data_IF_022199196888
#
_entry.id   IF_022199196888
#
_cell.length_a   1.000
_cell.length_b   1.000
_cell.length_c   1.000
_cell.angle_alpha   90.00
_cell.angle_beta   90.00
_cell.angle_gamma   90.00
#
_symmetry.space_group_name_H-M   'P 1'
#
loop_
_entity.id
_entity.type
_entity.pdbx_description
1 polymer ?
#
# COMPACT_ATOMS: atom_id res chain seq x y z
N UNK A 1 7.41 -4.41 -6.02
CA UNK A 1 5.86 -5.42 -5.96
C UNK A 1 6.16 -6.66 -7.31
N UNK A 2 5.67 -7.57 -7.00
CA UNK A 2 5.61 -8.50 -7.84
C UNK A 2 4.59 -9.16 -8.07
N UNK A 3 3.90 -9.50 -9.58
CA UNK A 3 2.67 -10.29 -9.55
C UNK A 3 3.31 -11.84 -10.08
N UNK A 4 3.43 -12.34 -9.41
CA UNK A 4 3.72 -13.73 -9.86
C UNK A 4 2.54 -14.96 -10.70
N UNK A 5 2.77 -15.90 -11.27
CA UNK A 5 1.46 -17.05 -11.74
C UNK A 5 1.29 -18.09 -11.28
N UNK A 6 0.34 -18.69 -9.97
CA UNK A 6 0.82 -19.49 -9.03
C UNK A 6 1.27 -20.48 -9.99
N UNK A 7 1.17 -21.24 -11.46
CA UNK A 7 1.72 -22.31 -11.84
C UNK A 7 2.56 -22.50 -12.18
N UNK A 8 3.58 -21.40 -12.21
CA UNK A 8 5.23 -21.72 -12.42
C UNK A 8 5.56 -20.36 -11.55
N UNK A 9 5.47 -19.57 -10.95
CA UNK A 9 6.04 -18.62 -10.42
C UNK A 9 6.69 -17.59 -11.37
N UNK A 10 6.43 -17.59 -12.76
CA UNK A 10 6.78 -16.81 -13.65
C UNK A 10 6.04 -15.45 -13.50
N UNK A 11 6.80 -14.05 -13.84
CA UNK A 11 6.09 -13.08 -13.60
C UNK A 11 5.10 -12.66 -14.35
N UNK A 12 3.95 -11.76 -14.02
CA UNK A 12 2.98 -11.24 -14.39
C UNK A 12 3.42 -10.17 -14.95
N UNK A 13 3.53 -9.42 -13.71
CA UNK A 13 4.31 -7.87 -14.17
C UNK A 13 5.06 -7.58 -12.82
N UNK A 14 5.93 -6.84 -12.60
CA UNK A 14 7.00 -6.17 -11.86
C UNK A 14 5.94 -4.33 -12.13
N UNK A 15 6.18 -3.91 -10.30
CA UNK A 15 6.12 -2.34 -10.42
C UNK A 15 7.12 -1.83 -9.04
N UNK A 16 7.66 -0.86 -9.39
CA UNK A 16 8.61 -0.14 -8.86
C UNK A 16 7.89 1.09 -7.98
N UNK A 17 7.18 0.22 -6.83
CA UNK A 17 7.03 1.13 -5.70
C UNK A 17 7.56 0.99 -4.36
N UNK A 18 7.67 1.97 -3.73
CA UNK A 18 8.27 1.78 -2.71
C UNK A 18 9.77 2.50 -2.38
N UNK A 19 10.68 2.58 -3.34
CA UNK A 19 11.75 2.91 -3.76
C UNK A 19 12.58 4.01 -3.23
N UNK A 20 12.94 4.21 -2.20
CA UNK A 20 13.63 5.43 -2.22
C UNK A 20 14.76 5.67 -2.95
N UNK A 21 15.39 6.86 -3.14
CA UNK A 21 16.68 7.22 -3.79
C UNK A 21 17.89 7.02 -3.87
N UNK A 22 18.04 6.53 -2.48
CA UNK A 22 19.38 5.41 -1.98
C UNK A 22 19.02 3.91 -2.25
N UNK A 23 18.27 3.65 -3.66
CA UNK A 23 18.10 2.42 -4.06
C UNK A 23 16.93 1.02 -3.22
N UNK A 24 17.47 1.31 -2.01
CA UNK A 24 16.59 0.47 -0.68
C UNK A 24 14.99 0.61 -0.60
N UNK A 25 13.91 -0.26 -1.03
CA UNK A 25 12.85 -0.10 -1.26
C UNK A 25 12.04 -1.50 -0.02
N UNK A 26 11.42 -1.26 1.28
CA UNK A 26 10.94 -2.09 2.14
C UNK A 26 9.42 -1.00 1.74
N UNK A 27 8.75 -2.56 1.44
CA UNK A 27 7.24 -2.51 1.46
C UNK A 27 6.58 -3.94 2.76
N UNK A 28 5.52 -3.39 2.96
CA UNK A 28 4.71 -4.05 4.03
C UNK A 28 4.64 -5.16 3.45
N UNK A 29 3.78 -5.86 3.82
CA UNK A 29 2.50 -7.09 3.15
C UNK A 29 1.39 -6.29 1.77
N UNK A 30 1.48 -6.73 1.01
CA UNK A 30 0.26 -6.08 0.23
C UNK A 30 -1.12 -6.94 0.40
N UNK A 31 -2.30 -6.00 0.40
CA UNK A 31 -3.05 -6.43 0.35
C UNK A 31 -4.28 -6.02 -1.27
N UNK A 32 -4.77 -7.13 -1.37
CA UNK A 32 -5.67 -7.05 -2.60
C UNK A 32 -7.36 -6.59 -2.53
N UNK A 33 -7.99 -5.60 -2.98
CA UNK A 33 -9.25 -5.83 -3.65
C UNK A 33 -9.92 -5.36 -4.63
N UNK A 34 -10.78 -5.56 -5.39
CA UNK A 34 -11.52 -4.76 -6.56
C UNK A 34 -10.42 -4.54 -7.63
N UNK A 35 -9.47 -6.09 -7.69
CA UNK A 35 -8.50 -5.21 -9.16
C UNK A 35 -7.30 -4.36 -8.40
N UNK A 36 -7.43 -4.01 -7.42
CA UNK A 36 -6.01 -2.92 -7.24
C UNK A 36 -5.01 -3.89 -5.41
N UNK A 37 -4.19 -3.27 -6.26
CA UNK A 37 -3.15 -4.00 -5.15
C UNK A 37 -2.53 -2.79 -4.09
N UNK A 38 -3.27 -2.81 -3.21
CA UNK A 38 -2.61 -1.49 -1.65
C UNK A 38 -1.49 -1.96 -0.80
N UNK A 39 -0.41 -1.56 -1.06
CA UNK A 39 1.08 -1.52 -0.17
C UNK A 39 1.99 -0.26 0.32
N UNK A 40 1.80 0.07 1.29
CA UNK A 40 2.51 0.75 2.20
C UNK A 40 4.25 0.47 2.56
N UNK A 41 5.07 1.66 1.71
CA UNK A 41 6.00 1.65 1.69
C UNK A 41 7.13 2.62 2.79
N UNK A 42 8.25 2.23 2.80
CA UNK A 42 9.47 3.42 3.32
C UNK A 42 9.62 4.45 2.61
N UNK A 43 8.68 4.89 1.89
CA UNK A 43 8.96 6.11 0.80
C UNK A 43 7.74 7.12 1.48
N UNK A 44 7.20 6.50 2.76
CA UNK A 44 6.35 7.36 3.40
C UNK A 44 4.48 7.62 2.67
N UNK A 45 4.66 6.44 1.32
CA UNK A 45 3.19 6.25 0.47
C UNK A 45 2.68 5.42 0.84
N UNK A 46 1.10 4.98 0.78
CA UNK A 46 0.31 4.13 0.73
C UNK A 46 0.21 4.46 -0.66
N UNK A 47 0.23 2.85 -1.63
CA UNK A 47 0.93 2.78 -2.83
C UNK A 47 -0.51 1.82 -3.54
N UNK A 48 -1.45 2.31 -4.04
CA UNK A 48 -2.49 1.93 -5.16
C UNK A 48 -1.88 1.49 -6.32
N UNK A 49 -2.20 0.12 -6.50
CA UNK A 49 -1.51 -0.59 -8.11
C UNK A 49 -2.45 -1.39 -8.85
N UNK A 50 -2.74 -1.25 -9.60
CA UNK A 50 -3.66 -1.67 -10.96
C UNK A 50 -3.33 -3.40 -10.56
N UNK A 51 -3.80 -4.29 -10.72
CA UNK A 51 -4.12 -6.02 -10.34
C UNK A 51 -3.76 -6.47 -11.49
N UNK A 52 -4.04 -5.91 -12.73
CA UNK A 52 -3.87 -6.58 -13.98
C UNK A 52 -2.59 -6.38 -14.50
N UNK A 53 -2.28 -4.96 -14.07
CA UNK A 53 -0.87 -4.54 -15.30
C UNK A 53 0.71 -3.87 -14.13
N UNK A 54 0.25 -3.55 -12.91
CA UNK A 54 0.59 -3.37 -12.16
C UNK A 54 1.14 -1.69 -11.78
N UNK A 55 0.59 -1.21 -13.16
CA UNK A 55 0.30 0.30 -12.96
C UNK A 55 -0.07 0.85 -12.20
N UNK A 56 1.15 1.70 -11.53
CA UNK A 56 0.68 3.05 -10.59
C UNK A 56 -0.60 3.77 -10.62
N UNK A 57 -1.58 3.56 -9.75
CA UNK A 57 -3.09 4.42 -9.93
C UNK A 57 -3.36 5.50 -8.87
N UNK A 58 -2.77 5.29 -7.90
CA UNK A 58 -2.72 6.53 -6.91
C UNK A 58 -1.66 6.44 -5.63
N UNK A 59 -1.22 7.05 -5.04
CA UNK A 59 -0.08 7.35 -3.80
C UNK A 59 -0.73 7.87 -2.68
N UNK A 60 -0.69 8.02 -1.39
CA UNK A 60 -0.98 9.13 -0.47
C UNK A 60 -0.08 8.78 0.66
N UNK A 61 0.87 10.14 0.68
CA UNK A 61 1.71 10.17 1.79
C UNK A 61 1.07 10.29 2.98
N UNK A 62 1.28 9.26 4.03
CA UNK A 62 0.77 9.75 5.35
C UNK A 62 2.23 8.95 6.43
N UNK A 63 2.93 9.16 6.01
CA UNK A 63 4.30 8.90 6.84
C UNK A 63 4.64 7.58 6.67
N UNK A 64 5.98 7.05 7.53
CA UNK A 64 6.19 5.83 7.62
C UNK A 64 5.21 4.05 7.79
N UNK A 65 5.12 3.25 7.02
CA UNK A 65 4.14 2.21 6.83
C UNK A 65 4.87 1.27 6.81
N UNK A 66 4.99 0.25 7.87
CA UNK A 66 5.68 -0.95 8.57
C UNK A 66 3.81 -2.22 8.20
N UNK A 67 2.75 -1.28 9.01
CA UNK A 67 1.75 -2.22 8.98
C UNK A 67 1.36 -2.38 7.53
N UNK A 68 0.74 -4.04 7.50
CA UNK A 68 0.25 -4.62 6.46
C UNK A 68 -1.31 -3.86 6.36
N UNK A 69 -1.70 -3.41 4.92
CA UNK A 69 -2.99 -2.75 4.99
C UNK A 69 -4.59 -4.19 4.94
N UNK A 70 -5.35 -3.25 5.29
CA UNK A 70 -6.57 -4.10 5.25
C UNK A 70 -7.49 -3.58 4.57
N UNK A 71 -8.12 -4.42 3.57
CA UNK A 71 -8.75 -3.58 2.87
C UNK A 71 -10.45 -4.51 2.76
N UNK A 72 -11.75 -3.38 3.76
CA UNK A 72 -12.76 -3.59 3.73
C UNK A 72 -14.05 -2.73 3.83
N UNK A 73 -15.23 -2.94 2.77
CA UNK A 73 -16.24 -2.26 2.45
C UNK A 73 -15.32 -0.77 1.63
N UNK A 74 -14.74 -0.80 0.79
CA UNK A 74 -13.80 -0.18 -0.04
C UNK A 74 -13.44 1.22 0.77
N UNK A 75 -13.15 0.38 2.06
CA UNK A 75 -11.92 1.79 2.93
C UNK A 75 -10.66 0.67 3.08
N UNK A 76 -9.26 1.12 2.93
CA UNK A 76 -7.96 0.88 3.30
C UNK A 76 -7.97 1.12 4.59
N UNK A 77 -7.50 0.12 5.40
CA UNK A 77 -6.87 0.53 7.15
C UNK A 77 -5.54 0.25 6.95
N UNK A 78 -4.54 1.17 7.89
CA UNK A 78 -3.37 0.20 8.19
C UNK A 78 -2.47 1.67 9.09
N UNK A 79 -1.57 1.68 9.63
CA UNK A 79 -0.64 1.50 10.47
C UNK A 79 0.58 2.09 10.23
N UNK A 80 1.01 3.40 11.07
CA UNK A 80 1.86 4.05 10.62
C UNK A 80 3.14 4.25 11.59
N UNK A 81 4.81 3.89 11.59
CA UNK A 81 5.55 3.63 12.28
C UNK A 81 5.94 5.35 13.54
N UNK A 82 6.06 6.02 12.56
CA UNK A 82 6.39 7.36 13.35
C UNK A 82 5.36 7.84 13.27
N UNK A 83 4.17 8.05 12.73
CA UNK A 83 3.13 8.74 13.70
C UNK A 83 2.44 8.32 14.61
N UNK A 84 2.62 7.24 14.89
CA UNK A 84 1.77 6.40 15.67
C UNK A 84 0.26 6.47 15.38
N UNK A 85 -0.22 5.93 14.75
CA UNK A 85 -1.34 6.42 13.78
C UNK A 85 -2.05 5.34 13.00
N UNK A 86 -3.40 4.97 13.33
CA UNK A 86 -4.06 3.78 11.98
C UNK A 86 -4.96 5.11 11.31
N UNK A 87 -4.96 4.39 9.91
CA UNK A 87 -5.58 5.94 8.93
C UNK A 87 -6.55 4.99 8.24
N UNK A 88 -7.99 5.63 8.19
CA UNK A 88 -8.53 4.81 7.01
C UNK A 88 -9.07 5.68 5.56
N UNK A 89 -8.75 4.87 5.02
CA UNK A 89 -8.41 5.94 3.84
C UNK A 89 -9.87 5.19 2.56
N UNK A 90 -10.70 6.01 2.21
CA UNK A 90 -11.74 5.58 1.08
C UNK A 90 -10.49 5.60 -0.43
N UNK A 91 -11.01 3.90 -0.92
CA UNK A 91 -9.96 3.41 -1.68
C UNK A 91 -10.23 4.04 -3.39
N UNK A 92 -11.46 4.50 -3.01
CA UNK A 92 -11.53 5.31 -4.76
C UNK A 92 -11.29 6.76 -4.96
N UNK A 93 -12.00 7.53 -3.77
CA UNK A 93 -11.57 8.88 -3.64
C UNK A 93 -10.20 9.55 -2.95
N UNK A 94 -9.34 8.47 -2.05
CA UNK A 94 -8.07 8.45 -1.71
C UNK A 94 -8.59 9.79 -0.87
N UNK A 95 -9.95 9.93 0.25
CA UNK A 95 -9.80 10.71 1.48
C UNK A 95 -9.50 9.77 2.39
N UNK A 96 -8.82 10.48 3.31
CA UNK A 96 -8.49 10.13 4.39
C UNK A 96 -9.77 10.55 5.30
N UNK A 97 -10.75 9.18 5.86
CA UNK A 97 -11.94 9.01 6.34
C UNK A 97 -11.80 9.38 8.24
N UNK A 98 -10.93 8.50 8.73
CA UNK A 98 -10.22 9.31 10.14
C UNK A 98 -9.00 8.55 10.39
N UNK A 99 -8.06 9.20 10.90
CA UNK A 99 -7.14 8.78 11.61
C UNK A 99 -7.01 8.80 13.13
N UNK A 100 -6.58 7.85 13.61
CA UNK A 100 -6.52 7.79 15.44
C UNK A 100 -5.14 7.44 15.45
N UNK A 101 -4.69 8.61 16.72
CA UNK A 101 -3.58 8.27 17.16
C UNK A 101 -3.19 6.74 18.32
N UNK A 102 -2.55 6.16 18.03
CA UNK A 102 -2.35 4.65 18.88
C UNK A 102 -1.51 5.38 20.15
N UNK A 103 -2.04 5.78 21.00
CA UNK A 103 -1.30 6.57 22.48
C UNK A 103 -0.38 5.24 22.23
N UNK A 104 0.94 5.63 22.93
CA UNK A 104 2.03 4.72 23.69
C UNK A 104 3.37 5.50 23.91
#
# INVERSE_FOLDING_TARGET
LYKLKESDGSSVWTAYVGVQPTGQGNIASPAIANGVVYAGAMDNNLNAVDDSTGALLWKKNIGLIYGSPVVANGVVYLATLGGKRIYAINATSKAILFNYLTGG
#
